data_IF_224715595083
#
_entry.id   IF_224715595083
#
_cell.length_a   1.000
_cell.length_b   1.000
_cell.length_c   1.000
_cell.angle_alpha   90.00
_cell.angle_beta   90.00
_cell.angle_gamma   90.00
#
_symmetry.space_group_name_H-M   'P 1'
#
loop_
_entity.id
_entity.type
_entity.pdbx_description
1 polymer ?
#
# COMPACT_ATOMS: atom_id res chain seq x y z
N UNK A 1 14.93 21.11 12.53
CA UNK A 1 14.77 21.40 10.86
C UNK A 1 12.95 20.70 11.11
N UNK A 2 12.05 21.37 10.27
CA UNK A 2 10.97 20.56 10.11
C UNK A 2 10.90 19.28 9.11
N UNK A 3 10.07 18.38 9.29
CA UNK A 3 10.28 16.95 8.28
C UNK A 3 10.57 17.75 6.49
N UNK A 4 11.11 17.10 5.81
CA UNK A 4 10.84 17.80 4.52
C UNK A 4 9.60 17.67 3.79
N UNK A 5 9.15 18.85 3.56
CA UNK A 5 8.01 18.95 2.80
C UNK A 5 8.16 18.41 0.93
N UNK A 6 8.99 18.28 0.62
CA UNK A 6 9.64 17.69 -0.39
C UNK A 6 8.41 16.84 -1.05
N UNK A 7 7.61 16.67 -1.96
CA UNK A 7 6.73 15.98 -2.66
C UNK A 7 7.50 14.78 -3.52
N UNK A 8 7.21 13.67 -3.08
CA UNK A 8 7.80 12.31 -3.61
C UNK A 8 6.41 11.75 -3.87
N UNK A 9 6.99 10.46 -4.08
CA UNK A 9 6.13 9.15 -4.50
C UNK A 9 6.12 8.01 -3.41
N UNK A 10 4.60 8.36 -2.68
CA UNK A 10 4.63 7.20 -1.59
C UNK A 10 2.96 6.03 -2.12
N UNK A 11 3.70 4.88 -1.09
CA UNK A 11 2.24 4.28 -1.77
C UNK A 11 1.78 4.06 -0.65
N UNK A 12 0.39 3.91 -0.67
CA UNK A 12 -0.71 3.79 0.67
C UNK A 12 -1.24 2.23 0.49
N UNK A 13 -0.87 1.33 1.25
CA UNK A 13 -1.48 -0.22 1.15
C UNK A 13 -1.75 -0.26 1.73
N UNK A 14 -3.41 -0.93 1.16
CA UNK A 14 -4.65 -1.29 2.24
C UNK A 14 -4.34 -2.64 2.18
N UNK A 15 -4.00 -3.38 4.19
CA UNK A 15 -4.22 -4.55 3.98
C UNK A 15 -5.40 -5.16 5.06
N UNK A 16 -5.78 -6.45 4.62
CA UNK A 16 -6.84 -6.70 5.35
C UNK A 16 -8.07 -7.01 4.22
N UNK A 17 -7.92 -8.09 3.53
CA UNK A 17 -8.91 -8.62 2.54
C UNK A 17 -10.51 -8.94 2.98
N UNK A 18 -10.16 -9.49 4.85
CA UNK A 18 -11.54 -9.73 4.94
C UNK A 18 -12.13 -8.98 6.42
N UNK A 19 -11.71 -7.40 5.71
CA UNK A 19 -12.38 -6.20 6.87
C UNK A 19 -14.18 -6.46 6.66
N UNK A 20 -14.52 -6.68 5.40
CA UNK A 20 -16.30 -6.48 5.01
C UNK A 20 -16.65 -7.37 5.49
N UNK A 21 -16.45 -8.56 5.51
CA UNK A 21 -17.18 -10.18 6.18
C UNK A 21 -18.41 -9.65 7.01
N UNK A 22 -18.24 -8.63 8.29
CA UNK A 22 -19.41 -8.65 9.00
C UNK A 22 -19.76 -7.62 9.07
N UNK A 23 -20.24 -6.81 7.97
CA UNK A 23 -20.99 -5.40 7.34
C UNK A 23 -21.77 -6.19 6.63
N UNK A 24 -22.89 -5.45 6.80
CA UNK A 24 -24.54 -5.58 6.01
C UNK A 24 -24.03 -4.83 4.93
N UNK A 25 -24.57 -4.97 3.55
CA UNK A 25 -24.72 -4.60 2.63
C UNK A 25 -25.55 -2.95 2.60
N UNK A 26 -25.72 -2.29 3.58
CA UNK A 26 -25.98 -0.79 3.55
C UNK A 26 -24.61 -0.47 4.04
N UNK A 27 -23.81 -1.35 5.25
CA UNK A 27 -22.97 -0.83 6.05
C UNK A 27 -22.03 -0.36 4.92
N UNK A 28 -21.99 -0.99 3.90
CA UNK A 28 -20.69 -1.48 2.75
C UNK A 28 -20.63 -0.54 2.31
N UNK A 29 -21.93 -0.27 1.39
CA UNK A 29 -22.43 0.77 0.24
C UNK A 29 -21.81 1.92 1.27
N UNK A 30 -22.21 2.28 2.62
CA UNK A 30 -21.75 3.45 3.19
C UNK A 30 -20.63 3.78 3.06
N UNK A 31 -19.71 2.94 3.64
CA UNK A 31 -17.97 2.43 3.60
C UNK A 31 -17.49 3.27 2.41
N UNK A 32 -17.94 2.75 1.63
CA UNK A 32 -17.37 2.87 -0.35
C UNK A 32 -17.73 3.79 -0.70
N UNK A 33 -19.40 4.36 -0.53
CA UNK A 33 -19.23 5.69 -0.94
C UNK A 33 -18.53 6.80 -0.43
N UNK A 34 -17.82 6.53 1.07
CA UNK A 34 -17.15 7.67 1.66
C UNK A 34 -15.56 6.95 0.94
N UNK A 35 -15.25 6.31 0.58
CA UNK A 35 -14.27 5.84 -0.15
C UNK A 35 -13.58 6.70 -1.32
N UNK A 36 -14.52 6.26 -2.32
CA UNK A 36 -15.23 6.69 -3.65
C UNK A 36 -14.69 8.34 -3.44
N UNK A 37 -15.84 8.85 -2.69
CA UNK A 37 -15.55 10.72 -2.21
C UNK A 37 -14.15 10.87 -1.72
N UNK A 38 -13.09 9.57 -0.72
CA UNK A 38 -12.40 10.49 -0.28
C UNK A 38 -11.31 10.42 -1.79
N UNK A 39 -11.31 9.18 -2.38
CA UNK A 39 -10.63 8.84 -3.59
C UNK A 39 -10.36 9.91 -4.94
N UNK A 40 -11.69 10.66 -4.88
CA UNK A 40 -12.33 11.60 -5.57
C UNK A 40 -11.21 13.07 -5.13
N UNK A 41 -11.67 13.17 -4.01
CA UNK A 41 -11.08 14.75 -3.59
C UNK A 41 -9.56 14.46 -3.80
N UNK A 42 -8.79 13.20 -3.39
CA UNK A 42 -7.41 13.33 -3.87
C UNK A 42 -7.28 13.56 -5.09
N UNK A 43 -7.71 12.90 -5.75
CA UNK A 43 -7.45 12.82 -7.51
C UNK A 43 -7.67 14.55 -7.53
N UNK A 44 -8.64 15.04 -7.34
CA UNK A 44 -9.27 16.58 -7.62
C UNK A 44 -8.14 17.12 -7.22
N UNK A 45 -7.43 17.13 -6.28
CA UNK A 45 -6.24 18.12 -5.59
C UNK A 45 -5.08 17.35 -5.97
N UNK A 46 -4.99 16.79 -7.01
CA UNK A 46 -3.43 16.03 -7.74
C UNK A 46 -3.01 15.37 -7.04
N UNK A 47 -3.14 14.64 -5.71
CA UNK A 47 -2.19 13.83 -4.24
C UNK A 47 -2.43 12.94 -5.17
N UNK A 48 -2.82 12.02 -6.04
CA UNK A 48 -3.29 10.69 -6.73
C UNK A 48 -2.67 10.59 -7.72
N UNK A 49 -1.59 9.81 -7.82
CA UNK A 49 -0.78 9.30 -9.57
C UNK A 49 -1.50 8.16 -9.71
N UNK A 50 -1.69 7.64 -8.98
CA UNK A 50 -2.72 5.96 -9.50
C UNK A 50 -3.24 5.18 -8.34
N UNK A 51 -4.25 4.61 -8.19
CA UNK A 51 -5.14 3.95 -7.61
C UNK A 51 -5.81 2.53 -8.24
N UNK A 52 -5.40 1.38 -7.73
CA UNK A 52 -6.49 0.32 -8.37
C UNK A 52 -6.84 -0.64 -6.72
N UNK A 53 -7.98 -1.28 -6.82
CA UNK A 53 -8.10 -2.50 -5.96
C UNK A 53 -7.48 -3.55 -6.68
N UNK A 54 -7.15 -4.33 -5.63
CA UNK A 54 -6.90 -5.91 -6.19
C UNK A 54 -7.66 -6.94 -5.97
N UNK A 55 -7.69 -8.01 -7.49
CA UNK A 55 -8.60 -9.10 -6.45
C UNK A 55 -8.05 -10.41 -5.46
N UNK A 56 -9.64 -10.58 -5.27
CA UNK A 56 -8.76 -11.62 -4.06
C UNK A 56 -8.77 -13.09 -4.51
N UNK A 57 -8.78 -13.11 -5.93
CA UNK A 57 -7.91 -14.41 -6.84
C UNK A 57 -6.58 -14.20 -7.01
N UNK A 58 -5.70 -15.00 -6.64
CA UNK A 58 -4.32 -15.05 -7.20
C UNK A 58 -3.70 -16.24 -7.07
N UNK A 59 -2.34 -16.33 -7.08
CA UNK A 59 -1.12 -17.19 -6.99
C UNK A 59 -0.20 -16.47 -5.80
N UNK A 60 0.50 -17.54 -5.33
CA UNK A 60 1.76 -17.09 -4.74
C UNK A 60 2.51 -17.64 -5.01
N UNK A 61 3.82 -17.09 -5.30
CA UNK A 61 5.42 -18.14 -6.08
C UNK A 61 6.44 -18.22 -4.77
N UNK A 62 6.65 -19.25 -4.39
CA UNK A 62 7.63 -19.16 -3.80
C UNK A 62 8.66 -20.29 -3.81
N UNK A 63 9.93 -20.51 -2.93
CA UNK A 63 10.57 -21.30 -3.34
C UNK A 63 10.57 -22.28 -2.17
N UNK A 64 10.49 -24.03 -2.95
CA UNK A 64 10.67 -25.34 -1.91
C UNK A 64 10.93 -26.15 -2.60
N UNK A 65 12.20 -26.99 -1.78
CA UNK A 65 12.58 -28.33 -2.20
C UNK A 65 13.72 -28.18 -3.10
N UNK A 66 14.18 -26.74 -3.84
CA UNK A 66 15.23 -26.88 -5.17
C UNK A 66 14.49 -26.52 -6.22
N UNK A 67 13.00 -26.19 -5.80
CA UNK A 67 12.25 -25.14 -7.02
C UNK A 67 11.01 -23.85 -6.73
N UNK A 68 11.05 -23.51 -7.98
CA UNK A 68 9.72 -22.47 -7.69
C UNK A 68 8.23 -23.12 -7.67
N UNK A 69 7.63 -23.06 -6.77
CA UNK A 69 6.60 -23.49 -6.53
C UNK A 69 5.11 -22.17 -6.35
N UNK A 70 4.15 -22.65 -7.19
CA UNK A 70 3.30 -21.96 -6.94
C UNK A 70 1.86 -22.54 -6.04
N UNK A 71 1.09 -21.45 -5.26
CA UNK A 71 0.22 -21.93 -4.31
C UNK A 71 -0.77 -21.19 -4.35
N UNK A 72 -2.25 -21.20 -3.85
CA UNK A 72 -3.22 -20.36 -3.91
C UNK A 72 -2.21 -19.42 -3.14
N UNK A 73 -3.45 -18.07 -3.77
CA UNK A 73 -3.70 -16.88 -2.77
C UNK A 73 -4.26 -16.90 -1.25
N UNK A 74 -3.78 -16.45 0.03
CA UNK A 74 -4.69 -16.36 0.97
C UNK A 74 -5.12 -15.20 1.39
N UNK A 75 -6.28 -14.88 1.51
CA UNK A 75 -6.88 -13.72 2.16
C UNK A 75 -6.39 -13.82 3.50
N UNK A 76 -6.30 -12.54 4.25
CA UNK A 76 -6.24 -12.49 5.25
C UNK A 76 -5.91 -11.18 6.18
N UNK A 77 -5.20 -11.20 7.04
CA UNK A 77 -5.27 -9.57 7.47
C UNK A 77 -3.88 -8.89 7.32
N UNK A 78 -3.06 -9.33 6.85
CA UNK A 78 -1.87 -8.99 5.78
C UNK A 78 -1.53 -8.91 4.16
N UNK A 79 -3.00 -9.49 3.65
CA UNK A 79 -2.72 -9.29 2.19
C UNK A 79 -3.33 -7.85 1.73
N UNK A 80 -2.76 -7.98 0.58
CA UNK A 80 -2.92 -6.26 0.30
C UNK A 80 -3.93 -6.32 -0.52
N UNK A 81 -5.04 -5.78 -0.23
CA UNK A 81 -6.50 -5.66 -0.91
C UNK A 81 -6.17 -4.26 -2.14
N UNK A 82 -5.45 -3.49 -2.05
CA UNK A 82 -5.49 -2.43 -2.90
C UNK A 82 -4.03 -1.17 -2.48
N UNK A 83 -4.36 -0.08 -3.17
CA UNK A 83 -3.00 0.82 -3.10
C UNK A 83 -3.21 2.25 -3.53
N UNK A 84 -3.14 2.97 -3.22
CA UNK A 84 -2.93 4.76 -4.09
C UNK A 84 -1.56 4.67 -3.91
N UNK A 85 -1.43 5.95 -5.30
CA UNK A 85 0.21 5.40 -5.29
C UNK A 85 0.10 7.40 -5.28
N UNK A 86 0.64 7.95 -3.78
CA UNK A 86 0.12 9.60 -4.07
C UNK A 86 1.60 10.30 -4.28
N UNK A 87 1.35 11.55 -4.38
CA UNK A 87 2.24 12.23 -4.81
C UNK A 87 2.20 13.75 -4.04
N UNK A 88 3.02 13.32 -2.62
CA UNK A 88 2.71 14.26 -1.52
C UNK A 88 3.99 13.94 -0.53
N UNK A 89 4.27 14.39 0.36
CA UNK A 89 5.59 14.71 1.31
C UNK A 89 4.93 13.22 1.87
N UNK A 90 5.97 12.57 2.76
CA UNK A 90 5.87 11.40 3.80
C UNK A 90 4.46 11.93 4.82
N UNK A 91 4.78 13.46 5.57
CA UNK A 91 3.74 13.63 6.51
C UNK A 91 2.74 13.56 6.07
N UNK A 92 2.43 13.92 4.65
CA UNK A 92 0.38 13.97 4.19
C UNK A 92 0.51 13.25 3.71
N UNK A 93 1.10 12.32 3.38
CA UNK A 93 0.87 10.49 3.01
C UNK A 93 0.46 9.54 4.28
N UNK A 94 1.07 9.98 5.52
CA UNK A 94 0.49 9.36 6.64
C UNK A 94 -0.95 10.41 6.64
N UNK A 95 -1.29 11.04 7.05
CA UNK A 95 -1.95 11.84 7.66
C UNK A 95 -3.49 11.85 6.52
N UNK A 96 -3.42 11.44 5.12
CA UNK A 96 -3.98 10.96 4.16
C UNK A 96 -4.45 9.27 4.79
N UNK A 97 -3.38 8.61 5.08
CA UNK A 97 -3.97 7.36 5.13
C UNK A 97 -4.91 7.22 6.47
N UNK A 98 -5.08 7.99 7.27
CA UNK A 98 -5.78 8.47 9.02
C UNK A 98 -6.89 8.54 8.31
N UNK A 99 -7.05 9.02 7.08
CA UNK A 99 -8.93 9.29 6.52
C UNK A 99 -9.44 8.24 5.70
N UNK A 100 -8.36 7.04 6.10
CA UNK A 100 -9.48 5.67 5.35
C UNK A 100 -10.59 4.79 5.85
N UNK A 101 -11.84 5.24 4.82
CA UNK A 101 -12.77 5.07 5.88
C UNK A 101 -13.39 3.59 6.42
N UNK A 102 -12.29 2.38 6.03
CA UNK A 102 -12.59 1.68 6.36
C UNK A 102 -11.32 0.62 7.46
N UNK A 103 -10.80 2.22 8.56
CA UNK A 103 -9.84 1.93 9.30
C UNK A 103 -10.65 1.45 10.62
N UNK A 104 -11.58 1.63 11.20
CA UNK A 104 -12.55 0.76 12.07
C UNK A 104 -13.09 -0.01 12.18
N UNK A 105 -13.16 -0.35 10.24
CA UNK A 105 -13.70 -2.07 10.15
C UNK A 105 -12.42 -3.06 10.22
N UNK A 106 -10.88 -2.80 10.32
CA UNK A 106 -10.61 -3.62 10.26
C UNK A 106 -9.28 -3.26 9.24
N UNK A 107 -8.98 -2.77 8.45
CA UNK A 107 -8.23 -2.24 7.49
C UNK A 107 -7.52 -1.54 8.08
N UNK A 108 -6.12 -1.99 7.45
CA UNK A 108 -4.70 -1.15 8.03
C UNK A 108 -4.05 -0.69 6.77
N UNK A 109 -3.90 0.85 6.42
CA UNK A 109 -3.20 1.23 5.51
C UNK A 109 -1.44 1.80 6.14
N UNK A 110 -1.16 1.23 5.09
CA UNK A 110 0.79 0.56 5.27
C UNK A 110 1.41 2.44 4.45
N UNK A 111 2.03 3.33 4.93
CA UNK A 111 2.55 3.75 3.71
C UNK A 111 3.91 3.65 3.96
N UNK A 112 4.32 3.62 2.60
CA UNK A 112 5.67 3.18 2.26
C UNK A 112 5.90 4.15 1.25
N UNK A 113 7.33 4.87 1.37
CA UNK A 113 8.19 5.48 0.37
C UNK A 113 8.53 4.81 -0.77
N UNK A 114 8.66 5.48 -2.11
CA UNK A 114 9.17 4.58 -3.06
C UNK A 114 10.38 5.20 -3.78
N UNK A 115 11.30 4.63 -3.47
CA UNK A 115 12.68 4.76 -3.64
C UNK A 115 13.19 4.50 -5.29
N UNK A 116 14.50 4.45 -5.57
CA UNK A 116 14.72 4.69 -6.97
C UNK A 116 15.45 3.21 -7.00
N UNK A 117 16.27 2.92 -6.00
CA UNK A 117 17.24 2.07 -5.75
C UNK A 117 16.53 1.17 -4.68
N UNK A 118 16.37 -0.17 -4.85
CA UNK A 118 16.09 -0.83 -3.55
C UNK A 118 17.41 -1.31 -2.72
N UNK A 119 17.03 -1.27 -1.33
CA UNK A 119 18.00 -1.52 -0.17
C UNK A 119 18.56 -2.70 -0.45
N UNK A 120 19.14 -3.55 -1.19
CA UNK A 120 19.85 -4.95 -1.45
C UNK A 120 20.46 -4.52 -2.35
N UNK A 121 20.14 -3.75 -3.55
CA UNK A 121 21.28 -3.01 -4.19
C UNK A 121 22.08 -1.71 -3.70
N UNK A 122 21.50 -1.14 -2.61
CA UNK A 122 22.42 -0.31 -1.85
C UNK A 122 23.41 -1.08 -1.13
N UNK A 123 23.18 -2.24 -0.16
CA UNK A 123 24.06 -3.06 0.37
C UNK A 123 25.25 -3.61 -0.41
N UNK A 124 25.21 -4.08 -1.88
CA UNK A 124 25.86 -4.84 -2.74
C UNK A 124 26.69 -3.75 -2.93
N UNK A 125 26.24 -2.37 -3.40
CA UNK A 125 27.03 -1.23 -3.59
C UNK A 125 28.20 -0.91 -2.74
N UNK A 126 27.80 -0.60 -1.47
CA UNK A 126 28.03 -0.38 -0.28
C UNK A 126 29.49 -1.48 -0.02
N UNK A 127 28.91 -2.82 -0.34
CA UNK A 127 30.49 -4.04 -0.26
C UNK A 127 31.22 -3.83 -1.34
N UNK A 128 31.25 -3.48 -2.33
CA UNK A 128 31.83 -3.54 -3.10
C UNK A 128 32.74 -2.28 -3.29
N UNK A 129 32.16 -0.98 -2.60
CA UNK A 129 33.27 -0.24 -1.96
C UNK A 129 33.85 -0.86 -0.90
N UNK A 130 33.45 -1.77 0.04
CA UNK A 130 34.13 -1.76 1.18
C UNK A 130 35.75 -2.88 0.44
N UNK A 131 35.16 -3.71 -0.35
CA UNK A 131 36.08 -4.64 -0.61
C UNK A 131 37.07 -4.00 -1.68
N UNK A 132 36.59 -2.56 -2.81
CA UNK A 132 37.46 -2.03 -3.14
C UNK A 132 38.93 -1.29 -2.40
N UNK A 133 38.62 -0.80 -1.38
CA UNK A 133 39.20 -0.02 -0.61
C UNK A 133 40.63 -0.81 -0.12
#
# INVERSE_FOLDING_TARGET
MSAPTTTAEHMLLFKGTLWDRDLSAEELQQVMTRWMDWLDRLTREGKVKAAQPLSNQGKTVSWNKGAAVDGPFAESKEAIGGYFLLLVSFDEAVEIAKECPALKHGITAEVRPVIEQCASMDRVEQGLASTAG
#
